data_IF_429816462066
#
_entry.id   IF_429816462066
#
_cell.length_a   1.000
_cell.length_b   1.000
_cell.length_c   1.000
_cell.angle_alpha   90.00
_cell.angle_beta   90.00
_cell.angle_gamma   90.00
#
_symmetry.space_group_name_H-M   'P 1'
#
loop_
_entity.id
_entity.type
_entity.pdbx_description
1 polymer ?
#
# COMPACT_ATOMS: atom_id res chain seq x y z
N UNK A 1 -6.43 53.65 -59.09
CA UNK A 1 -6.51 54.79 -59.74
C UNK A 1 -7.26 55.72 -58.63
N UNK A 2 -6.59 56.74 -58.12
CA UNK A 2 -6.46 57.51 -57.11
C UNK A 2 -8.23 58.55 -57.11
N UNK A 3 -8.69 58.13 -56.23
CA UNK A 3 -9.28 59.99 -55.75
C UNK A 3 -9.46 60.28 -54.47
N UNK A 4 -8.97 60.90 -53.40
CA UNK A 4 -9.47 61.90 -52.35
C UNK A 4 -10.55 62.69 -52.16
N UNK A 5 -11.26 62.91 -51.58
CA UNK A 5 -12.28 63.95 -50.92
C UNK A 5 -12.02 64.48 -49.59
N UNK A 6 -12.29 65.64 -49.22
CA UNK A 6 -12.26 66.34 -47.75
C UNK A 6 -13.40 66.45 -46.98
N UNK A 7 -13.62 66.57 -45.81
CA UNK A 7 -14.62 66.80 -45.11
C UNK A 7 -15.08 68.40 -45.29
N UNK A 8 -17.20 68.66 -45.38
CA UNK A 8 -17.70 69.39 -44.36
C UNK A 8 -17.91 69.68 -43.49
N UNK A 9 -18.46 70.90 -43.09
CA UNK A 9 -18.11 71.30 -41.68
C UNK A 9 -19.54 71.32 -40.77
N UNK A 10 -19.24 71.00 -39.23
CA UNK A 10 -19.99 71.78 -38.47
C UNK A 10 -21.53 71.67 -38.01
N UNK A 11 -22.17 70.85 -37.58
CA UNK A 11 -23.28 70.62 -36.89
C UNK A 11 -22.78 69.63 -35.28
N UNK A 12 -22.82 70.63 -34.46
CA UNK A 12 -22.94 70.67 -32.97
C UNK A 12 -24.37 70.24 -32.85
N UNK A 13 -24.38 69.28 -31.59
CA UNK A 13 -25.27 68.54 -31.31
C UNK A 13 -25.64 69.46 -29.48
N UNK A 14 -26.74 69.63 -29.36
CA UNK A 14 -26.91 70.53 -27.92
C UNK A 14 -26.85 70.15 -26.74
N UNK A 15 -25.95 69.92 -26.26
CA UNK A 15 -25.83 69.22 -24.52
C UNK A 15 -27.00 70.06 -23.67
N UNK A 16 -27.72 68.68 -23.29
CA UNK A 16 -29.35 68.89 -22.41
C UNK A 16 -28.21 68.88 -20.90
N UNK A 17 -28.31 69.88 -20.09
CA UNK A 17 -27.91 70.09 -19.02
C UNK A 17 -28.65 69.25 -18.23
N UNK A 18 -28.80 68.09 -17.68
CA UNK A 18 -29.79 67.08 -16.46
C UNK A 18 -29.48 67.86 -15.29
N UNK A 19 -29.80 68.50 -14.50
CA UNK A 19 -29.73 69.27 -13.02
C UNK A 19 -29.67 67.78 -11.99
N UNK A 20 -28.57 67.30 -11.69
CA UNK A 20 -27.98 66.35 -11.05
C UNK A 20 -28.85 67.11 -9.53
N UNK A 21 -29.50 66.32 -8.70
CA UNK A 21 -29.95 66.67 -7.27
C UNK A 21 -28.86 66.28 -6.48
N UNK A 22 -28.34 67.22 -5.94
CA UNK A 22 -27.60 66.42 -4.94
C UNK A 22 -27.39 65.29 -3.52
N UNK A 23 -28.83 65.35 -3.27
CA UNK A 23 -29.16 64.92 -2.02
C UNK A 23 -29.84 63.37 -2.19
N UNK A 24 -28.85 62.36 -2.89
CA UNK A 24 -29.62 60.79 -3.20
C UNK A 24 -27.81 60.19 -2.95
N UNK A 25 -26.77 60.77 -3.01
CA UNK A 25 -25.50 60.19 -3.04
C UNK A 25 -25.77 59.09 -1.75
N UNK A 26 -26.26 57.54 -1.94
CA UNK A 26 -26.05 56.65 -1.02
C UNK A 26 -24.81 56.51 -0.87
N UNK A 27 -24.45 57.08 0.53
CA UNK A 27 -23.18 56.30 0.88
C UNK A 27 -23.26 54.85 0.78
N UNK A 28 -22.07 54.68 -0.04
CA UNK A 28 -21.50 52.66 0.22
C UNK A 28 -20.70 52.55 1.44
N UNK A 29 -21.25 52.79 2.89
CA UNK A 29 -20.58 52.33 4.12
C UNK A 29 -20.17 50.92 3.84
N UNK A 30 -18.75 51.02 3.99
CA UNK A 30 -17.87 49.90 3.64
C UNK A 30 -18.89 49.85 4.87
N UNK A 31 -18.90 47.70 5.32
CA UNK A 31 -19.20 46.76 6.28
C UNK A 31 -18.02 46.99 7.50
N UNK A 32 -18.72 47.21 8.82
CA UNK A 32 -17.67 47.59 9.72
C UNK A 32 -16.60 46.39 9.67
N UNK A 33 -15.15 47.06 9.82
CA UNK A 33 -13.78 45.33 9.78
C UNK A 33 -14.53 45.21 11.51
N UNK A 34 -15.04 43.92 11.31
CA UNK A 34 -15.14 43.05 12.49
C UNK A 34 -14.21 42.75 12.95
N UNK A 35 -14.20 42.36 14.25
CA UNK A 35 -12.84 42.33 14.78
C UNK A 35 -12.46 40.89 14.71
N UNK A 36 -11.31 40.48 14.10
CA UNK A 36 -10.26 39.80 13.60
C UNK A 36 -10.53 38.74 14.60
N UNK A 37 -11.70 37.81 14.58
CA UNK A 37 -11.59 36.53 15.37
C UNK A 37 -10.06 35.87 14.82
N UNK A 38 -9.44 36.15 16.06
CA UNK A 38 -7.50 35.63 15.94
C UNK A 38 -8.16 34.06 15.51
N UNK A 39 -7.90 33.55 14.36
CA UNK A 39 -8.20 32.04 13.78
C UNK A 39 -7.04 31.71 15.39
N UNK A 40 -7.35 30.81 16.11
CA UNK A 40 -6.61 29.89 17.28
C UNK A 40 -5.23 29.52 16.42
N UNK A 41 -4.17 29.79 16.90
CA UNK A 41 -3.02 29.15 16.51
C UNK A 41 -3.09 28.02 17.59
N UNK A 42 -3.68 27.24 16.38
CA UNK A 42 -3.44 26.01 16.63
C UNK A 42 -1.74 25.20 16.99
N UNK A 43 -1.18 25.38 18.30
CA UNK A 43 0.21 24.95 18.51
C UNK A 43 0.13 23.63 17.90
N UNK A 44 1.87 23.98 16.80
CA UNK A 44 2.44 22.67 17.25
C UNK A 44 2.14 21.47 17.82
N UNK A 45 2.26 21.70 18.88
CA UNK A 45 2.18 20.57 19.85
C UNK A 45 1.20 19.71 20.06
N UNK A 46 0.18 20.35 19.91
CA UNK A 46 -1.72 19.62 20.02
C UNK A 46 -1.16 18.38 18.66
N UNK A 47 -0.86 18.78 18.07
CA UNK A 47 -0.38 17.92 16.24
C UNK A 47 0.38 16.67 16.58
N UNK A 48 1.31 16.99 17.31
CA UNK A 48 2.57 16.15 16.96
C UNK A 48 2.54 15.34 18.51
N UNK A 49 1.51 15.60 19.67
CA UNK A 49 1.12 14.77 20.65
C UNK A 49 0.13 13.32 20.22
N UNK A 50 -0.88 14.39 19.53
CA UNK A 50 -1.61 13.57 18.81
C UNK A 50 -1.09 12.04 17.90
N UNK A 51 -0.19 12.83 16.65
CA UNK A 51 0.57 12.23 16.21
C UNK A 51 1.53 11.13 16.89
N UNK A 52 2.28 11.10 18.61
CA UNK A 52 2.65 10.59 19.18
C UNK A 52 1.30 9.13 19.61
N UNK A 53 0.59 9.47 19.81
CA UNK A 53 -0.51 8.74 20.46
C UNK A 53 -0.77 7.81 19.30
N UNK A 54 -1.10 7.81 18.28
CA UNK A 54 -1.17 7.07 17.04
C UNK A 54 -0.09 6.27 16.83
N UNK A 55 0.93 6.88 17.02
CA UNK A 55 2.00 5.81 16.39
C UNK A 55 2.06 4.57 16.96
N UNK A 56 2.03 4.48 18.15
CA UNK A 56 1.96 2.93 18.88
C UNK A 56 0.30 1.78 18.21
N UNK A 57 -0.41 2.62 17.36
CA UNK A 57 -1.49 1.53 16.94
C UNK A 57 -1.03 1.68 15.76
N UNK A 58 -0.25 2.36 14.90
CA UNK A 58 -0.13 2.22 13.36
C UNK A 58 0.81 1.02 13.61
N UNK A 59 1.93 0.91 14.39
CA UNK A 59 2.98 0.24 14.69
C UNK A 59 2.74 -1.59 14.90
N UNK A 60 1.57 -1.13 16.23
CA UNK A 60 0.72 -2.47 16.30
C UNK A 60 0.05 -3.22 15.25
N UNK A 61 -0.85 -2.61 14.65
CA UNK A 61 -1.82 -2.93 13.15
C UNK A 61 -0.12 -3.35 12.14
N UNK A 62 0.64 -2.95 12.02
CA UNK A 62 1.72 -3.00 11.12
C UNK A 62 2.31 -4.76 11.30
N UNK A 63 2.84 -4.59 12.88
CA UNK A 63 3.12 -5.90 13.13
C UNK A 63 1.86 -7.03 13.12
N UNK A 64 1.04 -6.63 13.12
CA UNK A 64 -0.55 -7.74 13.40
C UNK A 64 -0.42 -8.25 11.93
N UNK A 65 -0.08 -7.14 11.05
CA UNK A 65 -0.30 -7.86 9.38
C UNK A 65 1.22 -8.00 8.97
N UNK A 66 2.43 -8.02 9.60
CA UNK A 66 3.29 -9.05 9.23
C UNK A 66 3.28 -10.06 9.84
N UNK A 67 2.61 -10.40 11.06
CA UNK A 67 2.53 -11.75 11.62
C UNK A 67 1.44 -12.42 10.78
N UNK A 68 -0.10 -12.07 10.72
CA UNK A 68 -1.07 -12.57 9.11
C UNK A 68 -0.56 -12.86 8.13
N UNK A 69 0.31 -11.64 7.46
CA UNK A 69 0.68 -12.18 6.11
C UNK A 69 1.92 -13.52 6.32
N UNK A 70 2.52 -13.66 7.25
CA UNK A 70 3.50 -14.98 7.42
C UNK A 70 3.08 -15.65 7.63
N UNK A 71 2.00 -16.32 8.19
CA UNK A 71 1.15 -17.35 8.40
C UNK A 71 0.44 -17.76 6.83
N UNK A 72 0.00 -16.60 6.70
CA UNK A 72 -0.87 -16.56 5.36
C UNK A 72 0.71 -17.15 4.02
N UNK A 73 1.52 -16.74 4.05
CA UNK A 73 2.34 -17.14 3.14
C UNK A 73 3.00 -18.86 3.04
N UNK A 74 3.22 -18.62 5.11
CA UNK A 74 3.80 -20.00 5.04
C UNK A 74 2.74 -21.03 4.40
N UNK A 75 1.59 -20.85 4.44
CA UNK A 75 0.48 -21.99 4.61
C UNK A 75 -0.10 -21.60 2.62
N UNK A 76 -0.21 -20.23 2.67
CA UNK A 76 -0.08 -20.01 0.34
C UNK A 76 1.26 -21.00 0.22
N UNK A 77 2.29 -20.94 0.61
CA UNK A 77 3.19 -21.62 0.25
C UNK A 77 3.57 -23.42 -0.03
N UNK A 78 2.90 -23.77 0.89
CA UNK A 78 2.85 -25.19 1.18
C UNK A 78 1.38 -25.28 0.09
N UNK A 79 0.31 -24.88 0.24
CA UNK A 79 -0.26 -25.35 -1.02
C UNK A 79 -0.31 -24.79 -2.23
N UNK A 80 0.81 -24.29 -2.79
CA UNK A 80 0.74 -23.76 -4.17
C UNK A 80 1.85 -24.86 -4.52
N UNK A 81 2.58 -25.96 -3.69
CA UNK A 81 3.39 -26.86 -3.75
C UNK A 81 2.64 -28.33 -4.41
N UNK A 82 1.36 -27.84 -3.96
CA UNK A 82 0.04 -29.31 -3.96
C UNK A 82 -1.06 -28.68 -5.45
N UNK A 83 -0.90 -27.41 -5.16
CA UNK A 83 -1.67 -27.01 -6.43
C UNK A 83 -1.38 -25.84 -7.43
N UNK A 84 -2.13 -25.68 -8.50
CA UNK A 84 -1.77 -24.70 -9.33
C UNK A 84 -1.55 -23.52 -8.52
N UNK A 85 -0.16 -22.40 -8.91
CA UNK A 85 -0.36 -21.78 -8.06
C UNK A 85 -1.96 -20.22 -8.29
N UNK A 86 -2.12 -20.27 -9.83
CA UNK A 86 -3.39 -19.77 -9.89
C UNK A 86 -4.18 -19.76 -8.73
N UNK A 87 -4.95 -21.47 -8.85
CA UNK A 87 -5.70 -21.87 -7.76
C UNK A 87 -5.76 -21.83 -6.31
N UNK A 88 -4.81 -21.36 -6.09
CA UNK A 88 -4.38 -21.03 -4.51
C UNK A 88 -4.83 -19.27 -4.46
N UNK A 89 -4.28 -18.74 -5.37
CA UNK A 89 -4.27 -17.28 -5.20
C UNK A 89 -5.92 -16.75 -5.58
N UNK A 90 -6.67 -17.27 -7.08
CA UNK A 90 -8.04 -17.37 -7.11
C UNK A 90 -8.92 -17.61 -5.99
N UNK A 91 -8.96 -18.66 -5.36
CA UNK A 91 -9.63 -19.63 -4.47
C UNK A 91 -9.74 -19.03 -2.75
N UNK A 92 -8.31 -18.12 -2.03
CA UNK A 92 -7.64 -17.82 -1.54
C UNK A 92 -8.42 -16.40 -1.50
N UNK A 93 -7.99 -15.72 -2.49
CA UNK A 93 -8.26 -13.87 -2.96
C UNK A 93 -10.39 -14.31 -2.81
N UNK A 94 -10.64 -15.12 -3.55
CA UNK A 94 -12.45 -15.41 -3.05
C UNK A 94 -12.59 -15.40 -1.52
N UNK A 95 -11.91 -16.30 -1.00
CA UNK A 95 -12.72 -16.46 0.54
C UNK A 95 -11.98 -15.02 1.46
N UNK A 96 -10.75 -14.59 1.00
CA UNK A 96 -10.93 -13.55 1.54
C UNK A 96 -11.67 -12.24 0.92
N UNK A 97 -12.16 -12.21 0.05
CA UNK A 97 -14.09 -11.23 -0.43
C UNK A 97 -14.36 -11.41 0.35
N UNK A 98 -15.07 -12.58 0.76
CA UNK A 98 -16.18 -12.59 2.03
C UNK A 98 -15.94 -12.20 3.20
N UNK A 99 -14.62 -12.23 3.65
CA UNK A 99 -14.48 -11.81 4.98
C UNK A 99 -14.12 -9.63 4.84
N UNK A 100 -13.73 -9.54 3.89
CA UNK A 100 -13.69 -8.17 3.29
C UNK A 100 -15.67 -7.56 3.62
N UNK A 101 -15.97 -8.25 2.66
CA UNK A 101 -17.57 -7.57 2.22
C UNK A 101 -18.28 -7.93 3.65
N UNK A 102 -18.03 -9.03 4.54
CA UNK A 102 -18.72 -8.95 6.25
C UNK A 102 -17.89 -8.05 7.07
N UNK A 103 -16.78 -7.58 6.46
CA UNK A 103 -16.10 -6.33 7.17
C UNK A 103 -16.81 -5.07 6.76
N UNK A 104 -17.05 -5.05 5.45
CA UNK A 104 -17.24 -3.87 4.83
C UNK A 104 -19.16 -3.03 5.43
N UNK A 105 -20.34 -4.60 5.64
CA UNK A 105 -21.06 -4.57 6.27
C UNK A 105 -21.22 -4.36 7.75
N UNK A 106 -20.53 -4.77 8.08
CA UNK A 106 -19.95 -4.68 10.33
C UNK A 106 -20.06 -2.94 10.34
N UNK A 107 -18.98 -2.70 9.73
CA UNK A 107 -18.32 -1.30 9.79
C UNK A 107 -19.39 -0.48 8.91
N UNK A 108 -19.53 -0.96 7.85
CA UNK A 108 -20.69 0.45 7.44
C UNK A 108 -20.17 1.83 6.89
N UNK A 109 -18.65 1.22 5.94
CA UNK A 109 -17.66 2.72 5.86
C UNK A 109 -18.62 3.86 4.94
N UNK A 110 -18.62 4.98 4.77
CA UNK A 110 -19.30 5.52 3.77
C UNK A 110 -18.89 5.72 2.43
N UNK A 111 -19.94 5.72 1.66
CA UNK A 111 -19.36 5.34 -0.13
C UNK A 111 -18.50 6.60 -0.13
N UNK A 112 -17.12 6.60 -0.74
CA UNK A 112 -16.33 6.83 -1.31
C UNK A 112 -15.86 6.86 -2.65
N UNK A 113 -15.99 7.53 -4.18
CA UNK A 113 -15.44 7.65 -5.53
C UNK A 113 -13.86 8.04 -5.49
N UNK A 114 -13.57 8.40 -4.16
CA UNK A 114 -12.36 9.22 -3.99
C UNK A 114 -11.44 8.08 -4.09
N UNK A 115 -10.05 7.78 -4.89
CA UNK A 115 -9.22 7.09 -5.44
C UNK A 115 -9.56 5.40 -5.42
N UNK A 116 -11.05 5.58 -6.01
CA UNK A 116 -10.84 4.27 -7.04
C UNK A 116 -10.04 3.65 -7.79
N UNK A 117 -10.20 4.48 -8.87
CA UNK A 117 -8.62 4.25 -9.28
C UNK A 117 -7.33 3.93 -9.14
N UNK A 118 -7.04 4.48 -7.61
CA UNK A 118 -5.93 3.69 -7.31
C UNK A 118 -5.94 2.71 -6.55
N UNK A 119 -7.35 2.17 -5.81
CA UNK A 119 -7.66 1.55 -5.20
C UNK A 119 -7.55 0.09 -6.53
N UNK A 120 -8.29 0.13 -7.58
CA UNK A 120 -8.23 -0.64 -8.63
C UNK A 120 -7.15 -0.86 -9.46
N UNK A 121 -5.67 -0.14 -9.47
CA UNK A 121 -5.06 -0.33 -9.92
C UNK A 121 -3.91 -1.33 -9.22
N UNK A 122 -3.90 -0.54 -7.62
CA UNK A 122 -3.31 -1.76 -6.78
C UNK A 122 -3.68 -3.09 -6.78
N UNK A 123 -4.96 -3.24 -6.93
CA UNK A 123 -5.83 -4.61 -7.36
C UNK A 123 -4.89 -5.08 -8.02
N UNK A 124 -4.51 -4.88 -9.24
CA UNK A 124 -4.53 -5.12 -10.55
C UNK A 124 -2.87 -5.67 -10.21
N UNK A 125 -2.46 -4.79 -9.60
CA UNK A 125 -1.18 -4.88 -9.32
C UNK A 125 -0.85 -6.36 -8.12
N UNK A 126 -1.50 -6.02 -7.08
CA UNK A 126 -1.59 -7.50 -6.45
C UNK A 126 -2.29 -8.41 -6.70
N UNK A 127 -2.85 -8.28 -7.34
CA UNK A 127 -3.63 -9.39 -7.92
C UNK A 127 -2.69 -10.89 -9.02
N UNK A 128 -1.68 -9.77 -9.48
CA UNK A 128 -0.35 -9.84 -10.48
C UNK A 128 0.62 -10.69 -9.33
N UNK A 129 1.30 -9.79 -8.61
CA UNK A 129 2.17 -10.22 -7.80
C UNK A 129 1.74 -11.00 -6.58
N UNK A 130 0.68 -11.27 -6.35
CA UNK A 130 0.38 -12.73 -5.63
C UNK A 130 0.41 -14.03 -6.30
N UNK A 131 -0.32 -14.26 -7.42
CA UNK A 131 0.16 -15.21 -8.46
C UNK A 131 1.50 -15.74 -8.43
N UNK A 132 2.22 -14.43 -8.71
CA UNK A 132 3.69 -14.65 -9.04
C UNK A 132 4.27 -15.00 -7.95
N UNK A 133 4.27 -14.50 -6.65
CA UNK A 133 4.80 -14.78 -5.63
C UNK A 133 4.71 -16.91 -5.13
N UNK A 134 3.27 -16.70 -5.50
CA UNK A 134 3.02 -18.41 -5.34
C UNK A 134 3.59 -19.24 -6.11
N UNK A 135 3.83 -18.62 -7.55
CA UNK A 135 4.15 -19.51 -8.14
C UNK A 135 5.80 -19.56 -8.05
N UNK A 136 6.34 -18.41 -7.31
CA UNK A 136 7.81 -18.40 -6.81
C UNK A 136 7.90 -19.22 -5.94
N UNK A 137 6.69 -19.72 -4.70
CA UNK A 137 6.94 -20.58 -3.55
C UNK A 137 6.65 -21.43 -3.73
N UNK A 138 6.41 -22.50 -5.23
CA UNK A 138 5.90 -23.70 -5.93
C UNK A 138 7.36 -23.83 -6.44
N UNK A 139 8.29 -23.19 -7.09
CA UNK A 139 9.48 -23.71 -7.73
C UNK A 139 10.57 -23.11 -6.98
N UNK A 140 10.74 -22.14 -6.19
CA UNK A 140 11.86 -21.90 -5.07
C UNK A 140 11.77 -22.30 -3.89
N UNK A 141 12.77 -22.32 -3.01
CA UNK A 141 12.99 -22.24 -1.33
C UNK A 141 11.51 -21.75 -0.21
N UNK A 142 11.03 -21.40 0.18
CA UNK A 142 10.29 -20.65 0.89
C UNK A 142 11.15 -19.53 1.61
N UNK A 143 12.12 -20.24 2.36
CA UNK A 143 13.22 -19.65 3.30
C UNK A 143 14.26 -18.40 1.93
N UNK A 144 14.00 -18.57 0.64
CA UNK A 144 14.71 -17.99 0.32
C UNK A 144 13.44 -16.95 -0.20
N UNK A 145 12.18 -17.01 -1.15
CA UNK A 145 11.48 -16.70 -2.15
C UNK A 145 10.89 -15.65 -1.03
N UNK A 146 10.67 -15.86 0.38
CA UNK A 146 9.73 -14.88 0.99
C UNK A 146 10.52 -13.69 1.36
N UNK A 147 11.63 -14.09 2.06
CA UNK A 147 12.67 -12.70 2.56
C UNK A 147 13.10 -11.86 1.22
N UNK A 148 12.64 -12.27 0.14
CA UNK A 148 13.22 -11.63 -1.34
C UNK A 148 12.10 -10.74 -1.88
N UNK A 149 10.65 -11.11 -1.73
CA UNK A 149 9.46 -11.12 -2.04
C UNK A 149 9.60 -9.59 -1.06
N UNK A 150 10.16 -9.48 0.16
CA UNK A 150 9.40 -8.58 1.07
C UNK A 150 10.08 -7.79 1.24
N UNK A 151 11.49 -7.58 0.11
CA UNK A 151 12.20 -6.44 0.07
C UNK A 151 11.66 -5.64 -0.96
N UNK A 152 10.52 -5.76 -1.25
CA UNK A 152 9.80 -5.16 -2.44
C UNK A 152 9.49 -3.89 -1.15
N UNK A 153 9.82 -4.01 0.13
CA UNK A 153 8.93 -2.74 0.69
C UNK A 153 10.30 -1.39 0.95
N UNK A 154 11.87 -1.29 0.09
CA UNK A 154 12.40 -0.74 -0.31
C UNK A 154 11.76 0.68 -0.99
N UNK A 155 10.74 -0.20 -2.04
CA UNK A 155 9.91 1.02 -2.98
C UNK A 155 9.32 1.82 -2.26
N UNK A 156 8.41 1.59 -1.09
CA UNK A 156 7.22 2.53 -0.48
C UNK A 156 8.90 3.19 0.51
N UNK A 157 9.74 3.07 0.88
CA UNK A 157 10.18 3.81 1.92
C UNK A 157 11.04 4.60 0.49
N UNK A 158 11.74 4.33 -0.69
CA UNK A 158 12.46 5.59 -1.39
C UNK A 158 11.08 6.84 -1.65
N UNK A 159 10.16 5.75 -1.98
CA UNK A 159 8.54 6.59 -1.71
C UNK A 159 8.63 7.68 -1.55
N UNK A 160 8.61 7.41 0.09
CA UNK A 160 7.93 8.05 1.26
C UNK A 160 9.30 9.29 1.33
N UNK A 161 10.64 8.70 0.87
CA UNK A 161 11.77 9.82 0.93
C UNK A 161 11.45 10.78 0.28
N UNK A 162 11.14 10.85 -0.97
CA UNK A 162 10.52 11.49 -2.11
C UNK A 162 9.33 12.06 -2.33
N UNK A 163 8.71 11.68 -1.13
CA UNK A 163 7.49 12.73 -0.50
C UNK A 163 8.04 13.57 0.73
N UNK A 164 8.67 13.90 0.78
CA UNK A 164 9.40 14.16 2.19
C UNK A 164 8.94 13.95 3.42
N UNK A 165 8.27 12.74 3.51
CA UNK A 165 7.94 12.06 4.54
C UNK A 165 9.42 11.26 4.84
N UNK A 166 10.08 12.62 6.25
CA UNK A 166 11.22 12.24 6.89
C UNK A 166 10.77 11.84 8.27
N UNK A 167 11.30 10.08 8.32
CA UNK A 167 10.93 9.51 9.83
C UNK A 167 12.01 9.93 10.49
N UNK A 168 11.89 9.87 11.48
CA UNK A 168 12.91 10.00 12.44
C UNK A 168 14.27 9.06 12.31
N UNK A 169 15.63 9.89 12.66
CA UNK A 169 16.51 9.16 12.22
C UNK A 169 17.01 8.12 13.44
N UNK A 170 16.44 7.56 13.62
CA UNK A 170 16.71 6.42 15.22
C UNK A 170 15.70 5.07 13.74
N UNK A 171 14.17 5.59 13.15
CA UNK A 171 13.34 5.14 12.28
C UNK A 171 14.37 4.71 11.24
N UNK A 172 14.71 5.55 10.36
CA UNK A 172 15.94 5.40 8.97
C UNK A 172 17.03 4.21 9.57
N UNK A 173 17.45 4.60 10.95
CA UNK A 173 18.78 3.37 11.02
C UNK A 173 17.75 1.88 11.24
N UNK A 174 16.71 2.36 11.87
CA UNK A 174 15.96 1.16 12.25
C UNK A 174 15.60 0.03 10.82
N UNK A 175 14.69 1.10 10.35
CA UNK A 175 14.93 0.69 8.72
C UNK A 175 16.08 0.17 7.69
N UNK A 176 16.70 0.61 7.84
CA UNK A 176 18.75 0.09 7.51
C UNK A 176 18.86 -1.71 7.61
N UNK A 177 18.93 -1.43 9.15
CA UNK A 177 18.94 -2.51 9.76
C UNK A 177 18.08 -3.74 9.26
N UNK A 178 16.58 -3.17 9.40
CA UNK A 178 15.46 -4.72 8.92
C UNK A 178 15.86 -4.99 7.45
N UNK A 179 16.02 -3.99 6.51
CA UNK A 179 16.54 -4.28 5.17
C UNK A 179 17.45 -5.18 5.03
N UNK A 180 18.44 -4.91 5.40
CA UNK A 180 19.72 -5.31 5.46
C UNK A 180 19.70 -6.89 6.38
N UNK A 181 19.08 -7.18 7.54
CA UNK A 181 18.22 -8.10 7.90
C UNK A 181 17.65 -8.82 7.21
N UNK A 182 16.65 -8.75 6.47
CA UNK A 182 16.13 -9.31 4.77
C UNK A 182 17.06 -9.52 4.10
N UNK A 183 18.13 -8.72 3.81
CA UNK A 183 18.75 -9.07 2.71
C UNK A 183 19.70 -10.36 2.89
N UNK A 184 20.40 -10.17 4.10
CA UNK A 184 21.35 -11.34 4.95
C UNK A 184 20.75 -12.70 4.82
N UNK A 185 19.32 -12.55 5.47
CA UNK A 185 18.54 -14.02 4.86
C UNK A 185 18.10 -14.36 4.03
N UNK A 186 18.53 -13.34 2.79
CA UNK A 186 18.07 -13.70 1.42
C UNK A 186 19.06 -14.46 1.19
N UNK A 187 20.11 -13.81 1.33
CA UNK A 187 21.61 -14.11 1.06
C UNK A 187 22.20 -15.54 1.04
N UNK A 188 21.62 -15.93 2.40
CA UNK A 188 22.56 -17.17 3.46
C UNK A 188 21.48 -18.30 2.99
N UNK A 189 20.24 -18.18 2.43
CA UNK A 189 19.40 -18.82 1.77
C UNK A 189 19.93 -19.51 0.35
N UNK A 190 20.47 -18.49 -0.81
CA UNK A 190 21.02 -18.70 -2.14
C UNK A 190 22.42 -19.31 -2.52
N UNK A 191 23.04 -19.72 -1.08
CA UNK A 191 24.64 -20.27 -1.33
C UNK A 191 24.12 -21.72 -1.31
N UNK A 192 23.45 -22.39 -1.63
CA UNK A 192 22.89 -24.22 -2.19
C UNK A 192 22.82 -24.75 -3.20
N UNK A 193 22.34 -23.63 -4.01
CA UNK A 193 22.13 -23.93 -5.23
C UNK A 193 22.35 -22.85 -6.58
N UNK A 194 22.66 -23.85 -7.80
CA UNK A 194 23.68 -22.56 -9.08
C UNK A 194 22.87 -21.44 -9.49
N UNK A 195 23.65 -20.47 -10.31
CA UNK A 195 22.80 -19.45 -11.13
C UNK A 195 21.94 -20.84 -12.54
N UNK A 196 20.94 -21.14 -12.27
CA UNK A 196 20.31 -22.15 -13.63
C UNK A 196 19.41 -23.19 -12.99
N UNK A 197 19.28 -23.30 -12.36
CA UNK A 197 18.29 -24.40 -11.64
C UNK A 197 16.95 -23.88 -11.19
N UNK A 198 16.17 -25.06 -10.65
CA UNK A 198 14.81 -24.26 -10.57
C UNK A 198 14.85 -22.89 -9.36
N UNK A 199 16.09 -23.28 -8.11
CA UNK A 199 16.16 -21.62 -7.25
C UNK A 199 15.75 -20.35 -8.25
N UNK A 200 16.95 -20.53 -9.54
CA UNK A 200 17.17 -19.28 -9.81
C UNK A 200 15.91 -18.57 -10.61
N UNK A 201 15.07 -19.66 -11.14
CA UNK A 201 13.31 -18.73 -11.99
C UNK A 201 12.30 -18.25 -10.73
N UNK A 202 12.59 -19.24 -9.34
CA UNK A 202 12.26 -18.89 -8.29
C UNK A 202 12.85 -17.41 -7.84
N UNK A 203 14.19 -17.16 -7.88
CA UNK A 203 14.33 -15.85 -7.72
C UNK A 203 13.84 -15.06 -8.26
N UNK A 204 13.63 -14.78 -9.77
CA UNK A 204 13.40 -14.01 -10.75
C UNK A 204 11.67 -13.74 -10.31
N UNK A 205 11.53 -14.55 -9.91
CA UNK A 205 9.90 -14.49 -9.77
C UNK A 205 9.86 -13.85 -8.36
N UNK A 206 10.23 -14.25 -7.15
CA UNK A 206 10.44 -13.50 -6.25
C UNK A 206 10.79 -11.97 -6.24
N UNK A 207 11.68 -11.37 -7.26
CA UNK A 207 12.08 -10.02 -7.31
C UNK A 207 11.05 -9.56 -8.09
N UNK A 208 9.88 -10.03 -9.23
CA UNK A 208 8.73 -9.74 -9.76
C UNK A 208 7.87 -9.12 -8.88
N UNK A 209 7.43 -10.92 -7.74
CA UNK A 209 6.94 -10.30 -7.16
C UNK A 209 7.01 -9.09 -5.98
N UNK A 210 8.11 -8.99 -5.39
CA UNK A 210 8.69 -7.81 -4.81
C UNK A 210 8.12 -6.52 -5.43
N UNK A 211 8.29 -6.30 -6.74
CA UNK A 211 8.32 -5.42 -7.39
C UNK A 211 6.80 -5.10 -7.28
N UNK A 212 5.81 -5.81 -7.68
CA UNK A 212 4.27 -5.76 -7.34
C UNK A 212 4.18 -5.57 -6.10
N UNK A 213 4.77 -6.04 -4.78
CA UNK A 213 3.61 -5.54 -3.58
C UNK A 213 4.33 -4.25 -3.00
N UNK A 214 5.54 -3.97 -3.59
CA UNK A 214 6.24 -2.79 -2.97
C UNK A 214 5.39 -1.27 -4.44
N UNK A 215 5.24 -2.07 -5.36
CA UNK A 215 3.97 -1.14 -5.88
C UNK A 215 2.89 -0.65 -5.46
N UNK A 216 1.96 -1.83 -5.03
CA UNK A 216 0.55 -2.08 -4.07
C UNK A 216 0.48 -1.50 -3.62
N UNK A 217 1.51 -1.27 -2.09
CA UNK A 217 1.51 -0.63 -1.22
C UNK A 217 1.92 1.22 -1.35
N UNK A 218 2.53 1.38 -2.40
CA UNK A 218 2.50 3.17 -3.22
C UNK A 218 1.41 3.31 -3.73
N UNK A 219 0.70 1.99 -4.43
CA UNK A 219 -0.37 2.75 -5.19
C UNK A 219 -1.61 2.59 -4.28
N UNK A 220 -2.10 1.98 -3.32
CA UNK A 220 -2.99 1.88 -2.20
C UNK A 220 -2.81 2.82 -1.38
N UNK A 221 -1.65 3.48 -0.87
CA UNK A 221 -1.37 4.23 0.11
C UNK A 221 -1.80 5.66 -0.89
N UNK A 222 -1.77 6.20 -1.93
CA UNK A 222 -1.93 7.19 -2.47
C UNK A 222 -3.84 7.32 -2.83
N UNK A 223 -4.18 6.75 -2.78
CA UNK A 223 -5.40 6.43 -3.06
C UNK A 223 -5.62 6.92 -1.29
N UNK A 224 -5.44 6.31 -0.48
CA UNK A 224 -5.59 6.68 1.06
C UNK A 224 -5.43 8.23 1.72
N UNK A 225 -4.33 8.37 0.73
CA UNK A 225 -4.01 10.08 0.61
C UNK A 225 -4.77 11.47 0.52
N UNK A 226 -5.56 10.92 -0.61
CA UNK A 226 -6.76 11.68 -1.34
C UNK A 226 -7.86 12.09 -0.12
N UNK A 227 -8.38 13.51 -0.47
CA UNK A 227 -9.40 14.13 0.55
C UNK A 227 -10.64 12.94 0.92
N UNK A 228 -11.42 12.83 1.52
CA UNK A 228 -12.63 11.77 1.85
C UNK A 228 -12.36 10.54 1.29
N UNK A 229 -11.00 9.80 1.65
CA UNK A 229 -10.77 8.89 1.07
C UNK A 229 -11.00 7.79 2.11
N UNK A 230 -12.73 6.57 1.77
CA UNK A 230 -12.75 5.66 2.43
C UNK A 230 -11.82 4.29 2.27
N UNK A 231 -10.78 3.89 3.67
CA UNK A 231 -9.75 3.01 2.92
C UNK A 231 -10.17 1.87 2.71
N UNK A 232 -11.74 1.09 3.74
CA UNK A 232 -12.50 -0.12 2.89
C UNK A 232 -12.78 0.06 1.64
N UNK A 233 -13.18 0.70 1.16
CA UNK A 233 -14.22 1.03 -0.32
C UNK A 233 -12.43 0.96 -1.06
N UNK A 234 -11.55 1.72 -1.07
CA UNK A 234 -10.48 1.72 -1.43
C UNK A 234 -9.50 0.14 -1.77
N UNK A 235 -9.75 -0.39 -0.59
CA UNK A 235 -9.67 -1.94 -0.80
C UNK A 235 -10.35 -2.61 -1.58
N UNK A 236 -11.75 -2.33 -0.95
CA UNK A 236 -13.04 -3.55 -2.01
C UNK A 236 -12.79 -3.36 -3.47
N UNK A 237 -12.90 -2.00 -3.86
CA UNK A 237 -12.10 -1.83 -5.51
C UNK A 237 -11.03 -2.54 -5.47
N UNK A 238 -9.45 -3.04 -4.70
CA UNK A 238 -8.46 -2.76 -4.63
C UNK A 238 -8.62 -4.77 -5.03
N UNK A 239 -9.73 -5.29 -4.42
CA UNK A 239 -10.18 -6.50 -4.38
C UNK A 239 -10.85 -6.87 -5.39
N UNK A 240 -11.64 -6.05 -6.38
CA UNK A 240 -12.13 -6.28 -7.63
C UNK A 240 -11.15 -6.31 -8.37
N UNK A 241 -10.13 -5.46 -8.21
CA UNK A 241 -9.42 -5.44 -9.46
C UNK A 241 -8.33 -6.61 -9.49
N UNK A 242 -7.80 -7.16 -8.02
CA UNK A 242 -7.11 -8.57 -8.12
C UNK A 242 -8.10 -10.03 -8.51
N UNK A 243 -9.25 -9.98 -8.11
CA UNK A 243 -10.38 -10.61 -8.66
C UNK A 243 -10.41 -10.73 -9.94
N UNK A 244 -10.29 -9.84 -10.76
CA UNK A 244 -10.34 -9.31 -12.32
C UNK A 244 -9.45 -9.88 -13.19
N UNK A 245 -8.30 -9.79 -12.22
CA UNK A 245 -7.05 -10.04 -13.17
C UNK A 245 -6.64 -11.55 -13.04
N UNK A 246 -7.02 -12.28 -11.68
CA UNK A 246 -7.07 -13.94 -11.45
C UNK A 246 -7.63 -14.45 -12.42
N UNK A 247 -9.36 -13.89 -12.59
CA UNK A 247 -10.08 -14.99 -13.32
C UNK A 247 -10.07 -14.39 -14.88
N UNK A 248 -9.17 -13.54 -15.45
CA UNK A 248 -8.84 -12.95 -16.99
C UNK A 248 -7.92 -13.71 -17.11
N UNK A 249 -6.47 -14.37 -16.36
CA UNK A 249 -5.93 -15.19 -16.43
C UNK A 249 -6.49 -16.45 -16.76
N UNK A 250 -7.00 -16.95 -15.37
CA UNK A 250 -7.72 -18.00 -15.55
C UNK A 250 -8.54 -18.61 -16.54
N UNK A 251 -9.01 -17.66 -17.30
CA UNK A 251 -10.08 -17.63 -18.56
C UNK A 251 -9.39 -17.60 -19.72
N UNK A 252 -7.87 -16.68 -19.95
CA UNK A 252 -7.83 -16.56 -21.26
C UNK A 252 -6.19 -17.14 -21.18
N UNK A 253 -5.35 -17.58 -20.02
CA UNK A 253 -4.42 -18.51 -20.24
C UNK A 253 -4.60 -20.24 -20.41
N UNK A 254 -3.62 -20.60 -20.39
CA UNK A 254 -3.31 -21.90 -20.56
C UNK A 254 -3.30 -22.51 -19.15
N UNK A 255 -3.73 -21.59 -18.21
CA UNK A 255 -3.72 -22.04 -16.50
C UNK A 255 -4.86 -22.04 -16.09
N UNK A 256 -5.06 -23.57 -15.58
CA UNK A 256 -5.59 -23.73 -14.88
C UNK A 256 -6.24 -23.81 -13.65
N UNK A 257 -7.00 -22.86 -13.13
CA UNK A 257 -7.11 -22.85 -11.71
C UNK A 257 -8.54 -23.70 -11.24
N UNK A 258 -8.28 -25.25 -11.15
CA UNK A 258 -9.31 -26.30 -10.46
C UNK A 258 -9.99 -26.01 -9.39
N UNK A 259 -10.88 -26.43 -8.74
CA UNK A 259 -11.56 -26.11 -6.99
C UNK A 259 -10.77 -27.46 -6.47
N UNK A 260 -9.99 -26.02 -5.48
CA UNK A 260 -9.03 -27.28 -4.49
C UNK A 260 -9.67 -28.68 -3.59
N UNK A 261 -11.07 -28.68 -4.06
CA UNK A 261 -11.77 -29.97 -3.21
C UNK A 261 -11.47 -30.05 -1.70
N UNK A 262 -10.47 -31.32 -1.05
CA UNK A 262 -9.86 -31.29 0.17
C UNK A 262 -9.13 -30.18 0.72
N UNK A 263 -8.43 -29.42 -0.40
CA UNK A 263 -7.70 -28.22 0.12
C UNK A 263 -8.46 -26.78 0.28
N UNK A 264 -9.73 -27.17 0.33
CA UNK A 264 -10.94 -25.33 -0.01
C UNK A 264 -10.63 -24.47 2.00
N UNK A 265 -10.40 -25.72 2.51
CA UNK A 265 -10.56 -25.25 3.74
C UNK A 265 -8.69 -24.26 4.26
N UNK A 266 -7.76 -25.15 3.83
CA UNK A 266 -6.42 -24.22 3.80
C UNK A 266 -6.31 -23.18 2.91
N UNK A 267 -6.90 -23.48 2.08
CA UNK A 267 -6.40 -22.50 1.00
C UNK A 267 -7.49 -21.12 1.36
N UNK A 268 -8.63 -21.42 2.05
CA UNK A 268 -9.60 -20.24 2.79
C UNK A 268 -8.83 -19.59 3.80
N UNK A 269 -7.87 -20.62 4.73
CA UNK A 269 -7.37 -19.69 5.65
C UNK A 269 -6.36 -18.89 5.56
N UNK A 270 -5.52 -19.50 4.21
CA UNK A 270 -4.87 -18.35 4.09
C UNK A 270 -5.36 -17.08 3.47
N UNK A 271 -6.57 -17.21 2.75
CA UNK A 271 -7.32 -15.82 1.95
C UNK A 271 -8.09 -15.07 3.63
N UNK A 272 -8.45 -15.39 4.26
CA UNK A 272 -8.69 -15.06 5.35
C UNK A 272 -7.17 -14.16 6.43
N UNK A 273 -6.05 -14.98 6.54
CA UNK A 273 -5.49 -14.21 7.00
C UNK A 273 -4.56 -13.28 6.22
N UNK A 274 -4.59 -13.11 5.04
CA UNK A 274 -4.24 -12.09 3.69
C UNK A 274 -5.30 -11.18 3.96
N UNK A 275 -5.99 -11.33 4.40
CA UNK A 275 -7.27 -10.20 4.17
C UNK A 275 -7.29 -9.57 5.81
N UNK A 276 -7.17 -10.14 6.66
CA UNK A 276 -6.53 -9.62 7.78
C UNK A 276 -5.69 -8.90 8.18
N UNK A 277 -4.64 -9.52 7.51
CA UNK A 277 -3.02 -8.59 7.15
C UNK A 277 -3.57 -7.26 6.25
N UNK A 278 -3.60 -7.79 5.31
CA UNK A 278 -4.06 -6.42 4.43
C UNK A 278 -4.87 -5.22 5.11
N UNK A 279 -6.01 -5.71 5.49
CA UNK A 279 -6.99 -4.78 6.46
C UNK A 279 -6.36 -3.71 7.65
N UNK A 280 -5.33 -4.43 8.41
CA UNK A 280 -4.56 -4.36 9.40
C UNK A 280 -3.49 -2.87 8.82
N UNK A 281 -3.33 -3.69 7.90
CA UNK A 281 -1.94 -2.93 6.85
C UNK A 281 -2.33 -1.47 6.55
N UNK A 282 -3.63 -1.37 5.71
CA UNK A 282 -4.30 -0.24 5.67
C UNK A 282 -4.67 0.57 6.45
N UNK A 283 -5.27 0.06 7.73
CA UNK A 283 -4.97 1.06 8.80
C UNK A 283 -4.22 1.38 9.52
N UNK A 284 -3.11 1.06 9.67
CA UNK A 284 -1.50 0.95 9.67
C UNK A 284 -1.55 2.49 9.05
N UNK A 285 -1.33 2.34 7.45
CA UNK A 285 -1.31 3.61 6.50
C UNK A 285 -1.85 4.77 7.00
N UNK A 286 -2.99 4.56 7.00
CA UNK A 286 -3.74 5.58 7.40
C UNK A 286 -3.30 6.30 8.93
N UNK A 287 -2.40 5.76 9.57
CA UNK A 287 -1.61 6.54 10.99
C UNK A 287 -0.81 6.45 11.17
N UNK A 288 0.23 6.11 10.01
CA UNK A 288 1.69 5.88 10.15
C UNK A 288 2.62 6.65 9.02
N UNK A 289 3.70 6.36 8.58
CA UNK A 289 4.22 7.17 7.96
C UNK A 289 4.14 5.74 6.78
N UNK A 290 4.09 6.04 5.49
CA UNK A 290 4.30 4.91 4.26
C UNK A 290 6.05 4.04 4.17
N UNK A 291 7.07 4.54 4.65
CA UNK A 291 7.77 4.06 4.80
C UNK A 291 8.35 2.73 5.90
N UNK A 292 7.63 3.63 7.45
CA UNK A 292 7.78 2.61 8.61
C UNK A 292 6.60 1.95 8.26
N UNK A 293 5.50 1.89 7.78
CA UNK A 293 4.46 0.86 8.37
C UNK A 293 4.54 -0.63 7.23
N UNK A 294 5.56 0.18 5.87
CA UNK A 294 5.78 -0.63 4.80
C UNK A 294 7.08 -1.98 5.59
N UNK A 295 8.06 -1.00 6.47
CA UNK A 295 9.20 -2.20 6.59
C UNK A 295 8.42 -2.80 7.85
N UNK A 296 7.88 -2.37 8.59
CA UNK A 296 7.21 -3.35 10.34
C UNK A 296 6.62 -4.41 9.62
N UNK A 297 5.30 -4.10 8.17
CA UNK A 297 5.05 -5.09 7.66
C UNK A 297 5.76 -6.16 6.81
N UNK A 298 6.66 -5.97 5.99
CA UNK A 298 7.73 -6.56 5.56
C UNK A 298 8.52 -7.61 6.42
N UNK A 299 7.82 -7.56 7.90
CA UNK A 299 8.78 -8.70 8.72
C UNK A 299 8.40 -9.99 8.78
N UNK A 300 7.06 -9.73 7.83
CA UNK A 300 6.18 -11.30 7.90
C UNK A 300 7.09 -12.68 7.09
N UNK A 301 8.20 -12.28 6.68
CA UNK A 301 9.23 -13.57 6.48
C UNK A 301 10.18 -14.27 7.78
N UNK A 302 10.25 -13.10 8.63
CA UNK A 302 10.61 -13.79 10.15
C UNK A 302 9.63 -15.30 10.00
N UNK A 303 8.29 -14.52 10.57
CA UNK A 303 7.87 -16.10 10.81
C UNK A 303 7.25 -16.95 9.93
N UNK A 304 7.19 -16.51 8.26
CA UNK A 304 7.39 -17.65 7.51
C UNK A 304 8.55 -18.43 7.69
N UNK A 305 9.91 -17.91 7.49
CA UNK A 305 10.90 -18.83 7.73
C UNK A 305 11.02 -19.63 9.17
N UNK A 306 10.85 -18.93 10.63
CA UNK A 306 10.73 -19.40 11.40
C UNK A 306 9.35 -20.93 11.47
N UNK A 307 8.07 -20.64 10.47
CA UNK A 307 7.14 -21.93 10.50
C UNK A 307 8.04 -23.08 9.44
N UNK A 308 8.73 -22.71 9.02
CA UNK A 308 9.62 -23.16 7.50
C UNK A 308 10.43 -24.48 8.24
N UNK A 309 11.52 -23.42 9.45
CA UNK A 309 11.91 -24.37 10.26
C UNK A 309 11.21 -25.48 10.91
N UNK A 310 10.46 -24.78 12.05
CA UNK A 310 9.88 -25.71 12.81
C UNK A 310 8.77 -26.70 12.20
N UNK A 311 8.10 -26.46 11.43
CA UNK A 311 7.27 -27.01 10.43
C UNK A 311 8.15 -28.48 9.73
N UNK A 312 8.49 -27.50 8.51
CA UNK A 312 9.56 -28.29 7.34
C UNK A 312 11.01 -28.49 7.75
N UNK A 313 11.78 -28.66 8.92
CA UNK A 313 12.86 -29.20 9.50
C UNK A 313 14.09 -28.67 8.77
N UNK A 314 13.75 -27.75 7.67
CA UNK A 314 14.81 -27.40 7.18
C UNK A 314 16.08 -26.62 8.11
N UNK A 315 17.13 -26.99 7.56
CA UNK A 315 18.26 -26.24 8.43
C UNK A 315 18.61 -25.18 8.49
N UNK A 316 18.54 -24.16 9.26
CA UNK A 316 19.56 -22.96 9.76
C UNK A 316 20.86 -22.85 9.00
N UNK A 317 21.21 -21.72 8.34
CA UNK A 317 22.31 -21.21 8.53
C UNK A 317 23.13 -20.44 9.51
N UNK A 318 23.98 -19.75 9.95
CA UNK A 318 24.33 -19.31 11.46
C UNK A 318 23.95 -17.84 10.74
N UNK A 319 24.25 -17.62 9.54
CA UNK A 319 23.85 -16.30 8.78
C UNK A 319 22.59 -15.77 8.60
N UNK A 320 21.56 -16.66 8.57
CA UNK A 320 20.08 -16.46 8.11
C UNK A 320 19.55 -16.20 10.24
N UNK A 321 20.26 -16.75 10.79
CA UNK A 321 20.19 -16.42 12.40
C UNK A 321 20.27 -14.77 12.74
N UNK A 322 21.20 -14.40 12.32
CA UNK A 322 22.31 -12.65 12.04
C UNK A 322 21.48 -12.00 10.98
N UNK A 323 21.14 -12.92 9.85
CA UNK A 323 19.71 -11.52 9.60
C UNK A 323 17.95 -11.51 10.05
N UNK A 324 17.96 -12.64 10.67
CA UNK A 324 16.64 -12.23 11.71
C UNK A 324 16.99 -11.40 12.68
N UNK A 325 17.91 -11.30 13.58
CA UNK A 325 18.23 -10.79 14.70
C UNK A 325 18.42 -9.26 14.26
N UNK A 326 19.17 -8.85 13.02
CA UNK A 326 19.28 -7.49 12.51
C UNK A 326 17.37 -7.20 12.11
N UNK A 327 16.70 -7.83 11.74
CA UNK A 327 15.56 -7.85 11.49
C UNK A 327 14.87 -7.07 12.07
N UNK A 328 14.83 -8.18 13.61
CA UNK A 328 14.44 -7.29 14.88
C UNK A 328 14.75 -6.51 15.70
N UNK A 329 15.85 -6.36 15.38
CA UNK A 329 16.61 -5.41 16.27
C UNK A 329 16.50 -3.67 15.68
N UNK A 330 15.99 -3.78 13.83
CA UNK A 330 15.55 -2.40 13.11
C UNK A 330 14.06 -2.81 13.36
N UNK A 331 13.42 -3.50 13.70
CA UNK A 331 11.87 -3.11 14.37
C UNK A 331 11.53 -2.32 15.62
N UNK A 332 12.70 -2.93 16.51
CA UNK A 332 12.92 -2.25 18.30
C UNK A 332 13.81 -1.05 17.97
N UNK A 333 14.64 -0.71 17.08
CA UNK A 333 14.40 1.51 17.10
C UNK A 333 13.62 1.56 15.86
N UNK A 334 12.73 1.20 15.23
CA UNK A 334 11.62 1.83 14.25
C UNK A 334 10.61 2.14 15.82
N UNK A 335 10.82 1.18 16.38
CA UNK A 335 9.28 1.61 17.58
C UNK A 335 9.71 2.41 18.64
N UNK A 336 11.16 2.50 19.04
CA UNK A 336 11.99 3.61 19.87
C UNK A 336 12.13 4.85 19.37
N UNK A 337 12.43 5.32 17.95
CA UNK A 337 12.25 6.48 16.99
C UNK A 337 10.82 7.04 16.87
#
# INVERSE_FOLDING_TARGET
MCIRARPGPGRRPSFVRSRVNPSSARVYRAPPVGRFRRIPYRSPDATSNALRELMPLGILLGLTAAAAYGVSDFLGGAESRRLPALSVALWSQLAGSFVLGAAMVVVSPHFSGTGVWWGFASGVVGGTAIMVFYRALAVGSMSIVAPISASGAIIPVIVSLIRGQVPSNLALVGMGLSLTGILVVSRAAGTREGPGGPAGRGLLLALAAAVGFGSFFVLINQGLSLPDASPLWILGVARVGSMLTLFLVSRMGRLSAPWPARRAVPVAIVGVLDTLATVALIYALTRGNLGVVAVLSAQYPVLTVVMARVILRERFTPTQLVGVVLALGGISLIAAG
#
